data_IF_163734047760
#
_entry.id   IF_163734047760
#
_cell.length_a   1.000
_cell.length_b   1.000
_cell.length_c   1.000
_cell.angle_alpha   90.00
_cell.angle_beta   90.00
_cell.angle_gamma   90.00
#
_symmetry.space_group_name_H-M   'P 1'
#
loop_
_entity.id
_entity.type
_entity.pdbx_description
1 polymer ?
#
# COMPACT_ATOMS: atom_id res chain seq x y z
N UNK A 1 5.59 8.44 -5.65
CA UNK A 1 4.35 8.00 -6.94
C UNK A 1 3.72 6.50 -6.58
N UNK A 2 2.67 6.04 -7.32
CA UNK A 2 2.11 4.53 -7.44
C UNK A 2 3.12 3.95 -8.13
N UNK A 3 3.76 2.88 -8.26
CA UNK A 3 4.20 1.94 -9.11
C UNK A 3 3.17 1.14 -9.70
N UNK A 4 2.69 1.74 -11.39
CA UNK A 4 2.32 1.66 -12.15
C UNK A 4 3.06 0.35 -13.23
N UNK A 5 2.15 -0.76 -13.75
CA UNK A 5 3.06 -1.44 -14.78
C UNK A 5 2.93 -0.09 -16.12
N UNK A 6 3.80 -0.46 -17.49
CA UNK A 6 3.33 0.19 -18.51
C UNK A 6 2.55 -0.99 -19.41
N UNK A 7 1.69 -1.72 -18.82
CA UNK A 7 0.20 -2.28 -19.32
C UNK A 7 -1.00 -2.08 -18.69
N UNK A 8 -0.95 -0.98 -17.68
CA UNK A 8 -2.28 -0.45 -16.83
C UNK A 8 -2.88 -0.35 -17.71
N UNK A 9 -3.12 0.87 -18.52
CA UNK A 9 -5.15 1.19 -19.38
C UNK A 9 -4.85 0.00 -20.08
N UNK A 10 -4.38 -1.38 -20.73
CA UNK A 10 -4.98 -2.05 -21.08
C UNK A 10 -5.41 -3.61 -20.33
N UNK A 11 -4.24 -3.64 -19.23
CA UNK A 11 -4.73 -4.57 -18.69
C UNK A 11 -5.41 -4.59 -16.68
N UNK A 12 -5.02 -3.32 -16.69
CA UNK A 12 -5.77 -2.79 -15.02
C UNK A 12 -7.07 -2.76 -15.18
N UNK A 13 -7.74 -4.06 -15.26
CA UNK A 13 -9.31 -4.17 -15.28
C UNK A 13 -9.70 -5.67 -14.74
N UNK A 14 -11.17 -5.09 -14.19
CA UNK A 14 -11.65 -6.52 -13.48
C UNK A 14 -12.21 -7.98 -14.63
N UNK A 15 -11.81 -7.26 -15.36
CA UNK A 15 -11.81 -8.52 -16.55
C UNK A 15 -10.26 -9.13 -17.17
N UNK A 16 -9.35 -8.49 -16.89
CA UNK A 16 -8.12 -9.08 -17.02
C UNK A 16 -7.78 -10.22 -15.68
N UNK A 17 -7.16 -11.07 -16.25
CA UNK A 17 -6.30 -11.90 -15.61
C UNK A 17 -4.90 -11.60 -14.87
N UNK A 18 -4.39 -10.54 -15.37
CA UNK A 18 -3.33 -10.06 -14.95
C UNK A 18 -3.13 -8.68 -13.90
N UNK A 19 -4.69 -8.51 -13.95
CA UNK A 19 -4.64 -6.75 -13.06
C UNK A 19 -3.59 -6.54 -12.19
N UNK A 20 -3.84 -7.63 -11.01
CA UNK A 20 -2.77 -7.35 -9.92
C UNK A 20 -1.35 -7.39 -10.38
N UNK A 21 -0.88 -7.64 -11.42
CA UNK A 21 0.55 -6.95 -11.90
C UNK A 21 0.58 -5.27 -12.47
N UNK A 22 -0.51 -5.29 -13.23
CA UNK A 22 -0.61 -4.49 -13.90
C UNK A 22 -0.83 -2.99 -13.43
N UNK A 23 -2.04 -3.17 -12.74
CA UNK A 23 -3.23 -2.23 -11.68
C UNK A 23 -1.67 -1.81 -10.97
N UNK A 24 -1.88 0.16 -10.56
CA UNK A 24 -0.91 0.37 -9.52
C UNK A 24 -1.25 0.09 -7.75
N UNK A 25 -0.35 0.07 -7.41
CA UNK A 25 -0.92 -0.49 -5.70
C UNK A 25 -1.86 -0.09 -5.33
N UNK A 26 -2.31 1.49 -4.73
CA UNK A 26 -3.51 1.76 -4.71
C UNK A 26 -4.45 2.35 -5.68
N UNK A 27 -4.38 1.38 -7.08
CA UNK A 27 -5.91 1.52 -7.61
C UNK A 27 -6.78 -0.09 -7.39
N UNK A 28 -7.47 0.18 -6.27
CA UNK A 28 -8.48 -0.77 -5.83
C UNK A 28 -9.71 -1.04 -6.30
N UNK A 29 -10.04 -0.14 -7.31
CA UNK A 29 -10.85 0.27 -8.15
C UNK A 29 -10.46 -1.12 -9.57
N UNK A 30 -9.60 -0.99 -10.13
CA UNK A 30 -8.93 -1.83 -11.17
C UNK A 30 -8.86 -2.85 -10.56
N UNK A 31 -8.41 -3.33 -9.64
CA UNK A 31 -8.19 -4.35 -8.95
C UNK A 31 -9.12 -5.32 -8.71
N UNK A 32 -10.57 -4.79 -8.15
CA UNK A 32 -11.77 -5.25 -7.77
C UNK A 32 -12.92 -5.08 -8.04
N UNK A 33 -12.85 -3.72 -8.83
CA UNK A 33 -14.28 -3.11 -9.12
C UNK A 33 -14.83 -1.99 -8.26
N UNK A 34 -15.95 -1.58 -8.15
CA UNK A 34 -16.70 -0.54 -7.92
C UNK A 34 -17.03 -1.00 -6.43
N UNK A 35 -16.97 -0.34 -5.26
CA UNK A 35 -18.18 -0.43 -4.78
C UNK A 35 -19.69 -0.22 -4.69
N UNK A 36 -20.48 -1.78 -3.93
CA UNK A 36 -21.91 -1.41 -4.06
C UNK A 36 -21.96 -1.31 -2.30
N UNK A 37 -23.24 -0.09 -2.94
CA UNK A 37 -23.50 0.16 -1.22
C UNK A 37 -25.08 -0.93 -0.84
N UNK A 38 -24.92 -2.32 -1.52
CA UNK A 38 -25.60 -3.06 -0.98
C UNK A 38 -24.60 -4.31 -0.37
N UNK A 39 -23.25 -4.31 -0.56
CA UNK A 39 -22.42 -4.74 0.19
C UNK A 39 -21.90 -4.45 1.31
N UNK A 40 -22.34 -4.40 2.78
CA UNK A 40 -21.74 -3.97 3.91
C UNK A 40 -20.64 -4.37 4.30
N UNK A 41 -19.84 -5.71 3.34
CA UNK A 41 -18.05 -5.84 3.32
C UNK A 41 -18.25 -6.91 2.22
N UNK A 42 -16.62 -6.50 1.97
CA UNK A 42 -15.99 -7.18 0.50
C UNK A 42 -14.78 -7.84 0.89
N UNK A 43 -14.66 -9.17 1.14
CA UNK A 43 -13.48 -10.12 1.57
C UNK A 43 -12.42 -10.39 -0.17
N UNK A 44 -11.72 -9.94 -0.34
CA UNK A 44 -10.81 -10.27 -1.38
C UNK A 44 -9.93 -11.72 -0.71
N UNK A 45 -9.37 -12.67 -1.35
CA UNK A 45 -8.63 -13.43 -1.35
C UNK A 45 -7.75 -13.58 -2.53
N UNK A 46 -6.49 -13.46 -3.15
CA UNK A 46 -5.89 -13.77 -4.35
C UNK A 46 -4.64 -13.90 -3.82
N UNK A 47 -4.05 -14.97 -4.58
CA UNK A 47 -2.63 -15.40 -4.05
C UNK A 47 -1.77 -14.24 -4.75
N UNK A 48 -2.22 -13.86 -6.13
CA UNK A 48 -1.28 -12.35 -6.85
C UNK A 48 -1.37 -11.22 -6.34
N UNK A 49 -2.52 -11.17 -5.25
CA UNK A 49 -2.81 -9.80 -4.69
C UNK A 49 -1.73 -9.39 -4.16
N UNK A 50 -0.56 -8.40 -4.31
CA UNK A 50 0.15 -7.54 -3.55
C UNK A 50 0.37 -6.30 -3.23
N UNK A 51 -0.70 -6.51 -1.90
CA UNK A 51 -0.94 -4.95 -1.23
C UNK A 51 0.67 -4.92 -0.53
N UNK A 52 1.66 -4.07 -0.80
CA UNK A 52 2.89 -3.58 0.24
C UNK A 52 2.40 -2.80 1.82
N UNK A 53 2.30 -3.67 2.77
CA UNK A 53 2.35 -3.38 3.68
C UNK A 53 4.09 -3.27 4.79
N UNK A 54 5.06 -3.10 4.38
CA UNK A 54 6.14 -3.14 4.61
C UNK A 54 7.29 -2.41 3.44
N UNK A 55 8.04 -2.14 3.75
CA UNK A 55 8.96 -1.55 2.62
C UNK A 55 8.63 -0.24 2.21
N UNK A 56 9.28 0.68 1.41
CA UNK A 56 9.46 1.84 0.75
C UNK A 56 8.10 2.21 0.27
N UNK A 57 7.44 1.14 -0.10
CA UNK A 57 6.47 1.13 -1.09
C UNK A 57 4.86 1.07 -0.10
N UNK A 58 5.55 0.60 1.29
CA UNK A 58 3.86 -0.14 2.27
C UNK A 58 3.06 1.52 2.18
N UNK A 59 2.19 0.89 2.16
CA UNK A 59 0.66 1.43 1.84
C UNK A 59 0.02 2.11 3.57
N UNK A 60 0.85 1.63 4.59
CA UNK A 60 0.66 1.55 6.10
C UNK A 60 1.14 3.52 6.32
N UNK A 61 -0.09 4.30 6.90
CA UNK A 61 0.00 5.48 6.70
C UNK A 61 -0.51 6.24 5.86
N UNK A 62 -0.64 5.52 4.55
CA UNK A 62 -1.84 6.38 3.60
C UNK A 62 -2.68 6.09 4.10
N UNK A 63 -3.39 7.16 3.05
CA UNK A 63 -5.08 7.04 2.80
C UNK A 63 -5.57 6.80 1.76
N UNK A 64 -6.44 5.80 2.32
CA UNK A 64 -7.89 5.11 1.23
C UNK A 64 -9.07 6.32 1.56
N UNK A 65 -9.13 6.45 -0.11
CA UNK A 65 -9.97 7.36 -0.28
C UNK A 65 -11.22 6.54 -1.09
N UNK A 66 -11.98 7.25 -1.08
CA UNK A 66 -13.88 6.46 -1.43
C UNK A 66 -13.92 7.29 -2.35
N UNK A 67 -14.28 7.47 -3.44
CA UNK A 67 -14.77 8.10 -4.64
C UNK A 67 -16.37 7.88 -4.93
N UNK A 68 -17.50 9.00 -5.42
CA UNK A 68 -18.53 8.66 -6.32
C UNK A 68 -17.74 9.53 -7.44
N UNK A 69 -18.20 8.53 -8.67
CA UNK A 69 -17.66 9.17 -10.09
C UNK A 69 -16.00 10.16 -9.71
N UNK A 70 -16.03 11.43 -10.21
CA UNK A 70 -14.86 11.67 -9.52
C UNK A 70 -14.49 12.92 -8.63
N UNK A 71 -15.59 12.90 -7.53
CA UNK A 71 -15.91 13.46 -6.45
C UNK A 71 -15.47 12.39 -5.21
N UNK A 72 -14.42 13.06 -4.45
CA UNK A 72 -14.00 12.26 -3.05
C UNK A 72 -15.20 12.45 -2.22
N UNK A 73 -15.98 11.21 -1.56
CA UNK A 73 -16.69 11.31 -0.66
C UNK A 73 -16.17 11.41 0.88
N UNK A 74 -15.39 10.18 1.12
CA UNK A 74 -14.81 9.91 2.51
C UNK A 74 -13.58 9.54 2.08
N UNK A 75 -12.39 9.64 3.16
CA UNK A 75 -11.00 9.61 3.30
C UNK A 75 -10.87 9.03 4.95
N UNK A 76 -10.06 8.13 4.36
CA UNK A 76 -9.61 7.01 6.08
C UNK A 76 -7.67 7.21 6.02
N UNK A 77 -7.40 7.10 7.09
CA UNK A 77 -5.59 6.58 7.42
C UNK A 77 -5.78 5.23 7.17
N UNK A 78 -4.63 4.34 6.60
CA UNK A 78 -4.42 3.16 6.84
C UNK A 78 -3.42 2.79 7.75
N UNK A 79 -4.48 2.53 9.29
CA UNK A 79 -3.58 2.32 10.15
C UNK A 79 -3.22 0.77 10.81
N UNK A 80 -1.83 0.17 11.20
CA UNK A 80 -1.73 -1.23 11.49
C UNK A 80 -2.79 -1.64 13.03
N UNK A 81 -3.10 -2.43 13.16
CA UNK A 81 -4.15 -2.76 14.09
C UNK A 81 -3.83 -3.19 15.59
N UNK A 82 -2.44 -3.08 15.54
CA UNK A 82 -1.88 -2.77 16.40
C UNK A 82 -0.93 -2.06 16.65
N UNK A 83 -0.49 -1.55 17.39
CA UNK A 83 0.73 0.04 18.21
C UNK A 83 1.88 -0.71 17.98
N UNK A 84 2.58 0.63 16.54
CA UNK A 84 3.77 0.46 15.80
C UNK A 84 4.71 0.11 17.20
N UNK A 85 5.56 -0.60 17.30
CA UNK A 85 6.17 -0.81 18.80
C UNK A 85 7.54 -0.25 17.86
N UNK A 86 8.29 1.08 18.39
CA UNK A 86 9.54 1.50 18.09
C UNK A 86 10.77 1.19 18.64
N UNK A 87 11.88 0.22 18.25
CA UNK A 87 13.30 -0.01 18.96
C UNK A 87 14.32 1.36 18.51
N UNK A 88 14.65 1.80 19.17
CA UNK A 88 15.87 2.73 18.85
C UNK A 88 17.39 2.05 18.91
N UNK A 89 18.14 1.68 18.04
CA UNK A 89 19.50 1.24 18.44
C UNK A 89 20.56 2.54 18.06
N UNK A 90 21.13 2.82 19.64
CA UNK A 90 22.26 3.97 19.37
C UNK A 90 23.73 3.75 19.47
N UNK A 91 24.34 3.36 18.13
CA UNK A 91 25.85 3.00 18.12
C UNK A 91 26.42 3.70 18.63
N UNK A 92 27.07 3.57 19.46
CA UNK A 92 28.45 4.13 20.09
C UNK A 92 29.84 3.72 19.58
N UNK A 93 30.97 4.69 18.68
CA UNK A 93 32.13 4.21 18.41
C UNK A 93 32.71 4.29 19.24
N UNK A 94 33.84 3.21 19.95
CA UNK A 94 34.22 2.84 20.65
C UNK A 94 36.02 4.02 20.14
N UNK A 95 36.07 4.54 20.65
CA UNK A 95 37.18 5.73 20.30
C UNK A 95 38.47 5.21 21.17
N UNK A 96 39.00 4.44 20.61
CA UNK A 96 40.75 4.25 21.27
C UNK A 96 41.20 5.31 21.36
N UNK A 97 41.57 6.16 22.69
CA UNK A 97 42.35 6.99 22.67
C UNK A 97 44.24 6.19 22.22
N UNK A 98 44.50 6.56 21.25
CA UNK A 98 46.04 6.41 21.15
C UNK A 98 46.59 7.03 21.84
N UNK A 99 47.15 7.23 22.97
CA UNK A 99 48.51 7.77 23.60
C UNK A 99 49.70 7.62 22.90
N UNK A 100 49.60 8.78 22.28
CA UNK A 100 51.00 9.03 21.70
C UNK A 100 52.06 9.50 22.73
N UNK A 101 52.80 8.83 23.46
CA UNK A 101 53.91 9.16 24.27
C UNK A 101 55.26 9.86 23.33
#
# INVERSE_FOLDING_TARGET
MAMKSGYYNTNCSVSSVTRFESCAVGDLTGMFGNLDANKAQLTFTNTSLMIPTTGPYSIMGRTLVLYSGDTPKACALITPTHAMKTAVAVFKIFQWQASFT
#
